data_IF_850228027733
#
_entry.id   IF_850228027733
#
_cell.length_a   1.000
_cell.length_b   1.000
_cell.length_c   1.000
_cell.angle_alpha   90.00
_cell.angle_beta   90.00
_cell.angle_gamma   90.00
#
_symmetry.space_group_name_H-M   'P 1'
#
loop_
_entity.id
_entity.type
_entity.pdbx_description
1 polymer ?
#
# COMPACT_ATOMS: atom_id res chain seq x y z
N UNK A 1 -14.96 12.77 10.96
CA UNK A 1 -14.92 12.36 9.48
C UNK A 1 -14.86 10.91 9.70
N UNK A 2 -15.97 10.57 9.20
CA UNK A 2 -16.24 8.92 8.93
C UNK A 2 -15.22 8.60 7.99
N UNK A 3 -13.83 7.55 8.37
CA UNK A 3 -13.11 7.37 7.36
C UNK A 3 -13.65 5.76 6.62
N UNK A 4 -14.10 5.48 7.86
CA UNK A 4 -14.79 3.80 6.83
C UNK A 4 -16.18 3.74 7.34
N UNK A 5 -17.15 3.07 7.18
CA UNK A 5 -18.58 3.09 7.21
C UNK A 5 -18.30 2.53 8.71
N UNK A 6 -18.99 3.11 10.03
CA UNK A 6 -18.87 3.02 11.24
C UNK A 6 -18.97 1.58 11.89
N UNK A 7 -20.19 0.94 10.78
CA UNK A 7 -20.15 -0.38 11.20
C UNK A 7 -19.11 -1.78 10.54
N UNK A 8 -18.21 -1.13 9.47
CA UNK A 8 -16.98 -1.36 9.52
C UNK A 8 -16.04 -1.56 10.49
N UNK A 9 -15.93 -0.25 11.22
CA UNK A 9 -14.70 -0.33 11.81
C UNK A 9 -15.29 -0.70 13.54
N UNK A 10 -16.26 -0.55 14.28
CA UNK A 10 -16.55 -0.48 15.15
C UNK A 10 -17.08 -2.01 15.80
N UNK A 11 -17.63 -2.97 14.67
CA UNK A 11 -17.58 -4.29 14.59
C UNK A 11 -16.11 -5.43 14.83
N UNK A 12 -15.00 -5.15 14.79
CA UNK A 12 -14.02 -5.84 14.69
C UNK A 12 -12.82 -5.25 15.19
N UNK A 13 -12.96 -4.27 16.36
CA UNK A 13 -11.79 -3.78 16.78
C UNK A 13 -11.66 -4.84 18.53
N UNK A 14 -11.66 -5.75 18.22
CA UNK A 14 -11.68 -6.68 19.40
C UNK A 14 -10.46 -7.37 19.55
N UNK A 15 -9.53 -7.15 18.16
CA UNK A 15 -8.33 -7.66 18.35
C UNK A 15 -7.27 -6.82 18.18
N UNK A 16 -6.02 -6.84 19.17
CA UNK A 16 -5.49 -5.84 19.72
C UNK A 16 -4.59 -5.30 18.60
N UNK A 17 -4.38 -6.94 17.65
CA UNK A 17 -3.33 -6.59 16.58
C UNK A 17 -4.13 -5.19 15.48
N UNK A 18 -5.53 -5.60 15.49
CA UNK A 18 -5.92 -4.70 13.97
C UNK A 18 -6.04 -3.19 15.05
N UNK A 19 -6.16 -3.20 16.40
CA UNK A 19 -6.11 -1.45 16.89
C UNK A 19 -4.46 -1.29 16.74
N UNK A 20 -3.49 -1.90 16.93
CA UNK A 20 -1.76 -1.74 16.35
C UNK A 20 -2.44 -0.98 14.96
N UNK A 21 -3.01 -1.80 14.03
CA UNK A 21 -2.97 -2.01 12.74
C UNK A 21 -3.24 -0.36 12.24
N UNK A 22 -4.41 -0.10 12.98
CA UNK A 22 -5.23 0.95 12.32
C UNK A 22 -4.25 2.38 13.02
N UNK A 23 -3.77 1.79 14.21
CA UNK A 23 -2.95 3.18 14.71
C UNK A 23 -1.79 3.95 13.41
N UNK A 24 -0.92 2.58 13.17
CA UNK A 24 -0.23 2.13 12.09
C UNK A 24 -0.48 3.08 10.81
N UNK A 25 -2.04 2.49 10.06
CA UNK A 25 -2.09 2.95 9.27
C UNK A 25 -3.11 3.96 8.70
N UNK A 26 -3.15 5.15 9.92
CA UNK A 26 -3.82 6.38 10.66
C UNK A 26 -3.71 7.26 9.41
N UNK A 27 -2.27 7.80 9.34
CA UNK A 27 -1.97 8.46 7.88
C UNK A 27 -2.83 8.20 6.98
N UNK A 28 -2.63 6.83 6.10
CA UNK A 28 -3.04 6.00 5.01
C UNK A 28 -4.35 6.52 4.91
N UNK A 29 -5.54 6.18 6.31
CA UNK A 29 -6.66 6.16 6.41
C UNK A 29 -7.18 7.71 5.82
N UNK A 30 -6.69 8.36 6.61
CA UNK A 30 -6.56 10.26 6.57
C UNK A 30 -6.29 10.88 5.54
N UNK A 31 -5.64 9.66 4.34
CA UNK A 31 -5.15 10.20 3.46
C UNK A 31 -3.97 11.14 3.26
N UNK A 32 -3.33 11.65 3.91
CA UNK A 32 -2.38 12.29 4.39
C UNK A 32 -1.07 11.39 3.74
N UNK A 33 -1.12 9.95 3.55
CA UNK A 33 -0.15 9.07 3.17
C UNK A 33 -0.63 8.17 1.89
N UNK A 34 -0.33 8.09 1.03
CA UNK A 34 -1.15 6.99 -0.41
C UNK A 34 -1.41 5.71 -0.04
N UNK A 35 -0.16 4.92 0.63
CA UNK A 35 0.30 3.82 0.80
C UNK A 35 1.24 4.15 1.65
N UNK A 36 0.90 2.03 2.75
CA UNK A 36 2.24 1.67 3.24
C UNK A 36 2.04 0.07 3.03
N UNK A 37 3.50 -0.54 3.35
CA UNK A 37 3.86 -1.63 3.19
C UNK A 37 4.34 -1.90 4.92
N UNK A 38 3.46 -3.24 4.63
CA UNK A 38 3.68 -3.95 6.23
C UNK A 38 4.00 -5.49 5.97
N UNK A 39 4.64 -6.06 6.59
CA UNK A 39 5.57 -7.55 6.54
C UNK A 39 5.32 -8.31 7.52
N UNK A 40 4.80 -9.75 7.37
CA UNK A 40 4.37 -10.86 8.11
C UNK A 40 5.48 -11.85 7.82
N UNK A 41 6.55 -12.09 9.13
CA UNK A 41 7.50 -13.29 8.99
C UNK A 41 6.88 -14.13 8.95
N UNK A 42 7.82 -15.03 7.70
CA UNK A 42 7.47 -16.68 7.91
C UNK A 42 7.43 -17.46 9.22
N UNK A 43 8.16 -16.84 10.24
CA UNK A 43 8.29 -17.22 11.70
C UNK A 43 7.25 -16.63 12.21
N UNK A 44 6.28 -15.57 12.13
CA UNK A 44 5.37 -15.70 13.08
C UNK A 44 4.14 -16.33 13.09
N UNK A 45 3.77 -17.01 14.09
CA UNK A 45 3.67 -17.94 15.11
C UNK A 45 1.78 -17.56 14.32
N UNK A 46 1.17 -16.10 14.84
CA UNK A 46 0.80 -15.59 14.52
C UNK A 46 -0.12 -15.16 12.90
N UNK A 47 0.60 -15.64 11.49
CA UNK A 47 0.29 -15.29 10.49
C UNK A 47 -1.04 -15.19 10.00
N UNK A 48 -1.39 -16.27 10.30
CA UNK A 48 -2.40 -16.54 10.12
C UNK A 48 -3.78 -16.17 10.11
N UNK A 49 -3.65 -16.21 11.35
CA UNK A 49 -4.44 -15.45 12.51
C UNK A 49 -4.56 -13.74 12.56
N UNK A 50 -3.61 -13.00 11.56
CA UNK A 50 -3.19 -11.86 11.23
C UNK A 50 -4.02 -11.07 10.65
N UNK A 51 -3.36 -12.11 9.46
CA UNK A 51 -4.03 -12.14 8.13
C UNK A 51 -5.55 -12.07 7.69
N UNK A 52 -6.07 -13.11 8.36
CA UNK A 52 -7.58 -13.45 8.61
C UNK A 52 -8.53 -12.06 9.04
N UNK A 53 -7.33 -11.18 10.12
CA UNK A 53 -8.18 -10.46 10.94
C UNK A 53 -8.48 -9.28 10.21
N UNK A 54 -6.88 -8.84 8.86
CA UNK A 54 -6.77 -8.40 8.10
C UNK A 54 -8.23 -8.31 7.08
N UNK A 55 -8.10 -9.65 6.46
CA UNK A 55 -9.23 -9.86 5.36
C UNK A 55 -10.49 -9.54 5.99
N UNK A 56 -10.73 -9.96 7.01
CA UNK A 56 -12.00 -9.58 8.20
C UNK A 56 -12.45 -8.02 7.79
N UNK A 57 -11.36 -7.62 8.57
CA UNK A 57 -11.83 -6.20 8.90
C UNK A 57 -11.94 -5.34 7.20
N UNK A 58 -11.12 -4.88 6.80
CA UNK A 58 -10.90 -4.28 5.65
C UNK A 58 -12.02 -4.60 4.05
N UNK A 59 -13.06 -6.13 4.30
CA UNK A 59 -13.09 -6.67 3.24
C UNK A 59 -14.45 -5.83 2.74
N UNK A 60 -15.17 -4.59 3.79
CA UNK A 60 -16.30 -3.85 3.52
C UNK A 60 -15.73 -2.74 3.81
N UNK A 61 -14.36 -2.50 4.03
CA UNK A 61 -13.96 -1.12 3.99
C UNK A 61 -13.30 -0.09 2.26
N UNK A 62 -14.58 0.95 1.83
CA UNK A 62 -14.39 1.34 1.14
C UNK A 62 -13.19 2.68 0.96
N UNK A 63 -12.41 2.69 2.10
CA UNK A 63 -11.08 3.88 1.70
C UNK A 63 -10.20 3.09 1.89
N UNK A 64 -9.63 2.23 1.92
CA UNK A 64 -8.26 1.30 1.75
C UNK A 64 -8.61 -0.10 1.21
N UNK A 65 -7.83 -0.25 0.46
CA UNK A 65 -7.53 -1.40 -0.57
C UNK A 65 -5.86 -1.96 -0.08
N UNK A 66 -6.34 -3.57 -0.34
CA UNK A 66 -5.09 -3.63 0.10
C UNK A 66 -5.08 -5.02 -1.01
N UNK A 67 -3.18 -5.10 -0.98
CA UNK A 67 -2.96 -6.22 -1.91
C UNK A 67 -2.31 -7.36 -1.01
N UNK A 68 -2.30 -8.16 -1.01
CA UNK A 68 -1.63 -9.46 -0.80
C UNK A 68 -0.09 -9.85 -1.73
N UNK A 69 0.48 -9.93 -1.00
CA UNK A 69 2.28 -10.30 -1.90
C UNK A 69 2.90 -11.92 -0.96
N UNK A 70 2.57 -12.47 -1.46
CA UNK A 70 3.41 -13.73 -1.19
C UNK A 70 4.96 -13.59 -1.41
N UNK A 71 5.66 -13.71 -0.25
CA UNK A 71 7.32 -13.74 -0.81
C UNK A 71 7.98 -15.05 -0.48
N UNK A 72 9.09 -15.88 -1.28
CA UNK A 72 9.31 -16.60 -1.55
C UNK A 72 9.87 -17.36 -0.37
N UNK A 73 10.02 -16.79 0.99
CA UNK A 73 9.99 -17.51 2.00
C UNK A 73 9.82 -17.44 2.75
N UNK A 74 8.00 -17.83 2.95
CA UNK A 74 6.95 -17.78 3.25
C UNK A 74 6.31 -16.74 3.80
N UNK A 75 7.15 -15.66 4.31
CA UNK A 75 6.19 -14.28 4.69
C UNK A 75 5.91 -13.97 3.50
N UNK A 76 5.03 -12.37 4.02
CA UNK A 76 3.71 -12.26 3.35
C UNK A 76 4.10 -10.58 3.57
N UNK A 77 3.81 -10.03 2.20
CA UNK A 77 3.47 -8.36 2.34
C UNK A 77 2.70 -7.76 1.88
N UNK A 78 2.18 -7.16 2.77
CA UNK A 78 0.71 -6.02 2.51
C UNK A 78 1.28 -5.08 1.96
N UNK A 79 0.24 -4.48 1.10
CA UNK A 79 0.63 -3.36 0.41
C UNK A 79 -1.24 -2.58 0.61
N UNK A 80 -1.21 -1.63 1.65
CA UNK A 80 -2.48 -0.83 2.08
C UNK A 80 -2.57 0.39 0.88
N UNK A 81 -3.55 0.65 0.50
CA UNK A 81 -3.60 2.06 -0.50
C UNK A 81 -5.33 2.61 -0.21
N UNK A 82 -4.86 4.32 -0.31
CA UNK A 82 -5.42 4.93 -0.32
C UNK A 82 -5.75 5.40 -1.52
N UNK A 83 -6.59 4.70 -2.36
CA UNK A 83 -6.72 5.28 -3.99
C UNK A 83 -7.03 6.71 -4.34
N UNK A 84 -7.26 7.51 -3.59
CA UNK A 84 -7.91 8.63 -3.53
C UNK A 84 -6.71 9.40 -3.67
N UNK A 85 -6.06 9.48 -2.41
CA UNK A 85 -4.69 9.89 -1.81
C UNK A 85 -3.52 9.44 -3.08
N UNK A 86 -3.35 8.21 -3.41
CA UNK A 86 -2.42 7.71 -4.30
C UNK A 86 -2.63 8.36 -5.77
N UNK A 87 -3.98 8.76 -6.37
CA UNK A 87 -4.32 8.77 -7.61
C UNK A 87 -3.62 10.31 -7.31
N UNK A 88 -4.09 11.59 -6.46
CA UNK A 88 -3.22 12.61 -6.44
C UNK A 88 -1.85 13.06 -6.36
N UNK A 89 -1.02 12.13 -5.69
CA UNK A 89 0.04 11.80 -5.91
C UNK A 89 0.68 11.58 -7.12
N UNK A 90 -0.44 10.33 -7.89
CA UNK A 90 0.54 9.90 -9.10
C UNK A 90 0.09 10.84 -10.23
N UNK A 91 -1.05 11.59 -9.91
CA UNK A 91 -1.39 12.61 -11.24
C UNK A 91 -0.72 13.99 -11.04
N UNK A 92 0.50 14.06 -10.10
CA UNK A 92 1.34 15.39 -10.11
C UNK A 92 2.51 15.17 -11.30
N UNK A 93 2.21 16.48 -12.19
CA UNK A 93 2.86 15.67 -13.36
C UNK A 93 4.43 15.60 -13.43
N UNK A 94 5.16 15.67 -12.41
CA UNK A 94 6.77 15.50 -12.14
C UNK A 94 7.08 13.67 -12.25
N UNK A 95 5.87 13.63 -11.05
CA UNK A 95 6.17 12.00 -10.79
C UNK A 95 5.72 11.17 -12.02
N UNK A 96 4.50 11.83 -12.95
CA UNK A 96 4.20 10.80 -13.72
C UNK A 96 5.38 10.93 -14.92
N UNK A 97 5.76 11.93 -15.48
CA UNK A 97 7.04 11.79 -16.34
C UNK A 97 8.10 10.89 -15.72
N UNK A 98 8.37 11.02 -14.37
CA UNK A 98 9.70 10.21 -13.80
C UNK A 98 9.16 8.53 -14.19
N UNK A 99 7.51 8.08 -13.74
CA UNK A 99 7.16 6.86 -13.91
C UNK A 99 7.28 6.59 -15.03
N UNK A 100 6.55 7.17 -16.38
CA UNK A 100 6.83 7.49 -17.66
C UNK A 100 8.60 6.60 -18.13
N UNK A 101 9.26 7.81 -17.50
CA UNK A 101 10.56 7.93 -18.09
C UNK A 101 10.74 6.25 -17.61
N UNK A 102 10.75 5.85 -16.47
CA UNK A 102 11.00 4.51 -16.15
C UNK A 102 10.56 3.50 -16.45
N UNK A 103 9.69 3.59 -17.45
CA UNK A 103 9.07 1.96 -18.48
C UNK A 103 7.27 2.29 -17.91
N UNK A 104 6.94 2.90 -17.01
CA UNK A 104 5.66 3.12 -16.84
C UNK A 104 4.87 3.22 -18.07
N UNK A 105 3.44 2.89 -18.26
CA UNK A 105 2.72 3.35 -19.67
C UNK A 105 2.59 5.04 -20.29
N UNK A 106 2.50 5.21 -21.26
CA UNK A 106 2.23 6.48 -21.35
C UNK A 106 0.77 7.51 -20.82
N UNK A 107 0.40 6.06 -21.21
CA UNK A 107 -1.76 6.29 -20.51
C UNK A 107 -1.53 6.19 -19.56
N UNK A 108 -1.65 6.91 -18.49
CA UNK A 108 -2.19 7.03 -16.58
C UNK A 108 -3.28 6.32 -16.64
N UNK A 109 -3.69 5.05 -15.56
CA UNK A 109 -4.50 4.17 -15.22
C UNK A 109 -3.86 3.87 -13.95
N UNK A 110 -4.30 4.43 -12.36
CA UNK A 110 -3.86 3.83 -11.82
C UNK A 110 -4.07 2.82 -11.34
N UNK A 111 -4.77 1.90 -11.73
CA UNK A 111 -5.05 0.66 -11.35
C UNK A 111 -3.74 -0.18 -12.61
N UNK A 112 -3.61 -0.01 -13.71
CA UNK A 112 -2.59 -0.68 -14.46
C UNK A 112 -1.59 -0.32 -13.57
N UNK A 113 -1.36 1.41 -13.20
CA UNK A 113 0.26 1.06 -12.99
C UNK A 113 0.38 0.85 -11.06
N UNK A 114 -0.96 0.32 -10.86
CA UNK A 114 -0.93 -0.55 -9.04
C UNK A 114 -0.22 -2.10 -9.67
N UNK A 115 -0.60 -1.93 -10.89
CA UNK A 115 -0.77 -3.86 -10.87
C UNK A 115 0.53 -4.02 -11.98
N UNK A 116 1.76 -2.78 -12.30
CA UNK A 116 2.61 -3.37 -12.54
C UNK A 116 3.97 -3.19 -11.26
N UNK A 117 3.47 -1.87 -10.16
CA UNK A 117 3.87 -2.05 -9.05
C UNK A 117 4.13 -3.37 -8.31
N UNK A 118 2.56 -3.97 -8.36
CA UNK A 118 2.82 -5.19 -7.39
C UNK A 118 3.25 -6.45 -8.20
N UNK A 119 3.40 -6.52 -9.54
CA UNK A 119 4.15 -7.42 -10.34
C UNK A 119 5.37 -7.11 -10.32
N UNK A 120 6.11 -6.03 -10.08
CA UNK A 120 7.76 -6.03 -9.95
C UNK A 120 7.82 -6.12 -8.32
N UNK A 121 6.93 -6.06 -7.18
CA UNK A 121 7.40 -6.40 -5.74
C UNK A 121 7.29 -7.75 -5.45
N UNK A 122 6.77 -8.70 -6.41
CA UNK A 122 6.57 -9.93 -6.95
C UNK A 122 7.58 -10.52 -7.22
N UNK A 123 8.47 -10.05 -7.69
CA UNK A 123 9.85 -10.30 -9.21
C UNK A 123 10.76 -9.69 -7.73
N UNK A 124 12.22 -10.54 -8.60
CA UNK A 124 13.25 -10.71 -7.47
C UNK A 124 14.07 -9.04 -7.61
N UNK A 125 13.49 -7.99 -8.56
CA UNK A 125 14.02 -6.92 -8.46
C UNK A 125 12.97 -5.44 -7.74
N UNK A 126 13.75 -5.19 -6.24
CA UNK A 126 13.12 -4.66 -5.90
C UNK A 126 12.36 -3.57 -6.45
N UNK A 127 11.47 -2.89 -6.63
CA UNK A 127 10.86 -1.22 -7.33
C UNK A 127 11.36 -0.34 -6.91
N UNK A 128 12.18 0.47 -7.10
CA UNK A 128 12.68 1.49 -6.01
C UNK A 128 11.96 2.90 -6.01
N UNK A 129 11.20 2.84 -7.29
CA UNK A 129 10.18 3.22 -7.30
C UNK A 129 8.96 3.56 -6.55
N UNK A 130 8.72 2.36 -5.68
CA UNK A 130 7.56 2.70 -4.65
C UNK A 130 8.40 3.45 -3.84
N UNK A 131 8.87 4.07 -3.82
CA UNK A 131 8.92 5.50 -2.74
C UNK A 131 7.86 6.83 -2.94
N UNK A 132 7.59 6.58 -4.38
CA UNK A 132 6.85 7.62 -4.74
C UNK A 132 5.51 7.12 -4.25
N UNK A 133 4.84 6.20 -4.82
CA UNK A 133 3.72 5.51 -3.84
C UNK A 133 3.28 5.66 -2.79
N UNK A 134 4.68 5.71 -1.96
CA UNK A 134 4.45 5.44 -0.34
C UNK A 134 4.15 7.15 0.01
N UNK A 135 4.81 8.19 -0.83
CA UNK A 135 4.53 8.96 -0.72
C UNK A 135 5.81 10.04 0.01
N UNK A 136 7.23 9.27 -0.69
CA UNK A 136 8.51 10.33 -0.18
C UNK A 136 8.44 11.05 -1.61
N UNK A 137 9.48 12.34 -1.11
CA UNK A 137 9.46 13.06 -2.11
C UNK A 137 10.03 12.69 -3.53
N UNK A 138 9.71 13.03 -4.35
CA UNK A 138 10.15 12.45 -5.64
C UNK A 138 11.33 12.70 -5.92
N UNK A 139 11.98 13.85 -5.53
CA UNK A 139 13.86 14.36 -5.46
C UNK A 139 14.50 13.14 -4.54
N UNK A 140 13.90 12.94 -3.41
CA UNK A 140 14.69 11.44 -2.73
C UNK A 140 14.26 10.37 -3.19
N UNK A 141 13.58 10.13 -3.96
CA UNK A 141 13.36 8.81 -4.80
C UNK A 141 14.35 8.45 -5.73
N UNK A 142 14.42 9.92 -6.48
CA UNK A 142 14.93 9.90 -8.12
C UNK A 142 16.37 9.83 -7.45
N UNK A 143 16.95 10.45 -6.59
CA UNK A 143 18.39 10.69 -5.75
C UNK A 143 18.70 9.06 -5.61
N UNK A 144 17.97 8.79 -5.11
CA UNK A 144 18.25 7.20 -4.45
C UNK A 144 18.29 6.27 -5.84
N UNK A 145 17.83 6.13 -6.33
CA UNK A 145 17.98 5.52 -7.55
C UNK A 145 18.61 5.57 -8.48
N UNK A 146 19.39 6.77 -7.88
CA UNK A 146 20.76 7.11 -9.04
C UNK A 146 20.85 8.21 -10.24
N UNK A 147 19.93 8.42 -10.55
CA UNK A 147 19.39 9.79 -11.36
C UNK A 147 19.55 10.93 -11.46
#
# INVERSE_FOLDING_TARGET
>A
MSICNRNCCENKINSSYIKWLIEVLGPVILGSKPAEILNLSSKDMNKESKLNDIKSFFSNCSKLSYKIINIPDGGIRLVFINKDALSITLNNKKCLNFLKFIGYPSNYDLDEYLNILIDKLNSDNFPHEIGIFLGYPLKDVVGFMGY
#
